data_IF_110733809086
#
_entry.id   IF_110733809086
#
_cell.length_a   1.000
_cell.length_b   1.000
_cell.length_c   1.000
_cell.angle_alpha   90.00
_cell.angle_beta   90.00
_cell.angle_gamma   90.00
#
_symmetry.space_group_name_H-M   'P 1'
#
loop_
_entity.id
_entity.type
_entity.pdbx_description
1 polymer ?
#
# COMPACT_ATOMS: atom_id res chain seq x y z
N UNK A 1 -2.74 -31.84 -29.42
CA UNK A 1 -2.14 -30.47 -29.58
C UNK A 1 -2.13 -29.57 -28.29
N UNK A 2 -1.37 -28.75 -27.91
CA UNK A 2 -1.50 -27.70 -26.98
C UNK A 2 -2.62 -26.66 -26.85
N UNK A 3 -3.39 -26.22 -26.05
CA UNK A 3 -4.21 -25.43 -26.30
C UNK A 3 -4.36 -23.95 -26.52
N UNK A 4 -2.58 -23.67 -25.95
CA UNK A 4 -1.94 -22.40 -26.04
C UNK A 4 -0.86 -21.93 -24.55
N UNK A 5 -0.04 -21.28 -24.80
CA UNK A 5 0.86 -21.33 -23.33
C UNK A 5 0.09 -20.10 -22.71
N UNK A 6 0.44 -20.90 -21.47
CA UNK A 6 -0.98 -19.23 -19.96
C UNK A 6 0.92 -19.62 -19.18
N UNK A 7 0.97 -18.50 -18.52
CA UNK A 7 1.73 -17.52 -17.59
C UNK A 7 0.74 -17.12 -16.47
N UNK A 8 1.38 -18.55 -15.48
CA UNK A 8 0.67 -18.49 -14.05
C UNK A 8 1.73 -18.05 -13.01
N UNK A 9 0.35 -16.92 -12.44
CA UNK A 9 1.10 -15.69 -11.40
C UNK A 9 0.90 -17.39 -10.06
N UNK A 10 2.37 -17.67 -10.09
CA UNK A 10 2.74 -18.98 -8.91
C UNK A 10 3.19 -18.45 -7.64
N UNK A 11 2.69 -18.87 -6.83
CA UNK A 11 3.60 -18.44 -5.35
C UNK A 11 4.24 -19.73 -4.46
N UNK A 12 4.02 -21.31 -5.36
CA UNK A 12 4.55 -22.11 -4.45
C UNK A 12 3.65 -23.13 -3.46
N UNK A 13 2.24 -21.72 -3.27
CA UNK A 13 1.05 -22.72 -2.36
C UNK A 13 0.47 -23.51 -2.58
N UNK A 14 0.00 -24.00 -2.15
CA UNK A 14 -1.87 -25.26 -2.46
C UNK A 14 -2.39 -25.06 -3.50
N UNK A 15 -3.19 -23.52 -3.41
CA UNK A 15 -3.87 -23.36 -4.84
C UNK A 15 -3.33 -23.61 -5.97
N UNK A 16 -2.03 -22.55 -6.49
CA UNK A 16 -1.19 -22.16 -7.35
C UNK A 16 -0.67 -23.38 -7.74
N UNK A 17 -0.29 -24.51 -7.08
CA UNK A 17 0.45 -25.81 -7.35
C UNK A 17 -0.99 -26.66 -7.98
N UNK A 18 -2.19 -26.65 -7.22
CA UNK A 18 -3.50 -27.40 -8.37
C UNK A 18 -3.74 -26.90 -9.29
N UNK A 19 -3.50 -25.25 -9.65
CA UNK A 19 -3.80 -24.93 -10.66
C UNK A 19 -2.91 -25.12 -11.73
N UNK A 20 -1.82 -24.84 -11.58
CA UNK A 20 -0.92 -25.24 -12.59
C UNK A 20 -1.04 -27.27 -13.21
N UNK A 21 -1.20 -27.92 -12.02
CA UNK A 21 -1.40 -29.23 -12.80
C UNK A 21 -3.10 -29.25 -13.52
N UNK A 22 -3.75 -28.25 -12.99
CA UNK A 22 -5.34 -28.64 -13.73
C UNK A 22 -5.23 -27.92 -14.71
N UNK A 23 -4.72 -27.03 -15.18
CA UNK A 23 -4.23 -25.82 -16.52
C UNK A 23 -3.50 -27.25 -17.47
N UNK A 24 -2.52 -27.80 -16.99
CA UNK A 24 -2.35 -28.54 -17.66
C UNK A 24 -3.09 -29.90 -18.30
N UNK A 25 -3.74 -30.55 -17.13
CA UNK A 25 -5.03 -31.48 -17.79
C UNK A 25 -5.95 -30.69 -18.58
N UNK A 26 -6.12 -29.48 -18.53
CA UNK A 26 -6.81 -29.14 -19.57
C UNK A 26 -6.07 -29.00 -21.01
N UNK A 27 -4.99 -29.30 -21.00
CA UNK A 27 -3.86 -29.24 -22.10
C UNK A 27 -3.19 -27.87 -22.40
N UNK A 28 -2.98 -27.08 -21.83
CA UNK A 28 -2.15 -25.62 -21.70
C UNK A 28 -0.84 -25.79 -21.52
N UNK A 29 0.55 -25.30 -22.04
CA UNK A 29 1.55 -25.53 -21.51
C UNK A 29 1.65 -23.93 -20.53
N UNK A 30 2.05 -24.83 -19.26
CA UNK A 30 2.17 -23.48 -18.17
C UNK A 30 3.45 -23.28 -17.89
N UNK A 31 3.70 -21.79 -18.44
CA UNK A 31 4.78 -21.09 -17.56
C UNK A 31 4.43 -20.58 -16.13
N UNK A 32 5.18 -21.03 -15.13
CA UNK A 32 4.85 -20.56 -13.91
C UNK A 32 6.19 -19.23 -13.45
N UNK A 33 5.15 -18.08 -13.04
CA UNK A 33 6.48 -16.81 -12.51
C UNK A 33 5.44 -16.77 -11.12
N UNK A 34 7.18 -16.38 -10.65
CA UNK A 34 7.29 -16.13 -9.19
C UNK A 34 7.78 -14.57 -9.15
N UNK A 35 7.05 -13.82 -8.49
CA UNK A 35 7.70 -12.38 -8.14
C UNK A 35 7.81 -12.75 -6.44
N UNK A 36 9.24 -12.11 -6.32
CA UNK A 36 9.52 -11.45 -5.51
C UNK A 36 9.49 -10.55 -5.30
N UNK A 37 8.12 -9.56 -4.12
CA UNK A 37 8.07 -8.80 -3.94
C UNK A 37 8.42 -8.04 -2.17
N UNK A 38 9.28 -9.01 -1.96
CA UNK A 38 10.01 -9.28 -0.59
C UNK A 38 9.55 -10.21 1.03
N UNK A 39 8.63 -10.85 0.26
CA UNK A 39 8.15 -11.80 0.95
C UNK A 39 9.71 -13.05 1.45
N UNK A 40 9.69 -13.81 2.83
CA UNK A 40 10.27 -14.37 2.84
C UNK A 40 9.86 -15.92 2.35
N UNK A 41 10.29 -16.76 1.44
CA UNK A 41 9.36 -18.00 0.88
C UNK A 41 11.10 -18.60 0.05
N UNK A 42 10.93 -19.80 0.33
CA UNK A 42 12.11 -20.48 -0.71
C UNK A 42 11.62 -20.56 -1.69
N UNK A 43 12.42 -20.10 -2.96
CA UNK A 43 12.02 -19.69 -4.30
C UNK A 43 12.66 -20.56 -5.13
N UNK A 44 13.71 -21.34 -4.43
CA UNK A 44 14.36 -22.59 -4.98
C UNK A 44 13.82 -23.72 -5.46
N UNK A 45 13.19 -23.79 -3.80
CA UNK A 45 11.99 -25.28 -3.64
C UNK A 45 10.61 -24.99 -4.36
N UNK A 46 9.80 -23.72 -4.48
CA UNK A 46 8.97 -23.29 -5.24
C UNK A 46 9.10 -23.65 -6.55
N UNK A 47 10.63 -23.18 -7.41
CA UNK A 47 11.09 -23.67 -8.59
C UNK A 47 10.73 -24.82 -8.85
N UNK A 48 11.90 -25.69 -8.03
CA UNK A 48 11.87 -27.02 -8.44
C UNK A 48 10.17 -27.68 -7.57
N UNK A 49 9.12 -27.31 -7.28
CA UNK A 49 7.91 -27.55 -7.05
C UNK A 49 7.09 -27.51 -8.53
N UNK A 50 7.03 -26.29 -8.88
CA UNK A 50 6.58 -25.50 -10.21
C UNK A 50 7.16 -27.19 -11.71
N UNK A 51 8.69 -27.41 -11.60
CA UNK A 51 9.45 -27.94 -12.65
C UNK A 51 8.59 -29.34 -12.41
N UNK A 52 8.95 -29.94 -10.99
CA UNK A 52 8.09 -31.89 -10.66
C UNK A 52 6.77 -31.57 -11.08
N UNK A 53 5.75 -30.34 -11.15
CA UNK A 53 4.33 -30.45 -11.69
C UNK A 53 4.32 -30.47 -13.03
N UNK A 54 5.70 -29.87 -13.49
CA UNK A 54 5.80 -29.83 -15.23
C UNK A 54 5.57 -28.55 -15.83
N UNK A 55 5.86 -27.71 -15.03
CA UNK A 55 5.68 -26.30 -15.64
C UNK A 55 7.04 -26.23 -16.82
N UNK A 56 6.37 -25.49 -18.14
CA UNK A 56 7.34 -25.63 -19.16
C UNK A 56 8.70 -25.07 -19.45
N UNK A 57 8.45 -23.94 -18.16
CA UNK A 57 9.18 -22.69 -18.07
C UNK A 57 8.63 -21.98 -16.51
N UNK A 58 10.18 -21.42 -15.60
CA UNK A 58 9.97 -20.96 -14.49
C UNK A 58 10.54 -19.38 -14.78
N UNK A 59 9.80 -18.73 -14.59
CA UNK A 59 10.49 -17.23 -14.34
C UNK A 59 10.35 -16.74 -12.85
N UNK A 60 11.58 -16.53 -11.96
CA UNK A 60 11.58 -15.78 -10.41
C UNK A 60 12.29 -14.15 -10.99
N UNK A 61 11.63 -13.45 -10.75
CA UNK A 61 11.15 -12.09 -10.41
C UNK A 61 11.77 -10.96 -9.51
N UNK A 62 12.74 -10.48 -9.26
CA UNK A 62 13.22 -9.86 -8.29
C UNK A 62 12.66 -8.26 -8.18
N UNK A 63 11.28 -7.93 -7.78
CA UNK A 63 10.32 -6.83 -8.18
C UNK A 63 10.40 -6.10 -6.93
N UNK A 64 11.42 -6.28 -5.87
CA UNK A 64 11.49 -5.77 -4.73
C UNK A 64 11.65 -4.14 -4.90
N UNK A 65 12.49 -3.62 -5.73
CA UNK A 65 13.25 -2.17 -5.74
C UNK A 65 11.75 -1.63 -6.71
N UNK A 66 11.37 -2.34 -7.94
CA UNK A 66 10.79 -1.63 -8.32
C UNK A 66 9.13 -1.11 -7.87
N UNK A 67 8.92 -2.38 -6.80
CA UNK A 67 8.00 -2.06 -5.85
C UNK A 67 8.17 -1.12 -4.65
N UNK A 68 8.80 -0.85 -4.27
CA UNK A 68 8.97 0.22 -3.47
C UNK A 68 9.06 1.85 -4.13
N UNK A 69 9.81 1.74 -5.12
CA UNK A 69 9.94 2.92 -6.34
C UNK A 69 8.99 3.61 -7.12
N UNK A 70 8.42 2.64 -7.62
CA UNK A 70 6.76 2.99 -8.52
C UNK A 70 5.70 2.73 -7.75
N UNK A 71 5.21 2.11 -6.64
CA UNK A 71 4.12 1.48 -6.47
C UNK A 71 4.33 2.17 -5.07
N UNK A 72 5.07 1.96 -3.80
CA UNK A 72 4.84 2.00 -2.43
C UNK A 72 5.23 3.83 -2.38
N UNK A 73 5.81 4.49 -2.81
CA UNK A 73 6.39 6.11 -3.14
C UNK A 73 5.26 6.72 -3.80
N UNK A 74 4.71 6.64 -4.61
CA UNK A 74 2.87 7.07 -4.83
C UNK A 74 2.26 7.00 -3.85
N UNK A 75 2.14 5.97 -2.60
CA UNK A 75 1.28 5.31 -1.65
C UNK A 75 1.83 6.45 -0.72
N UNK A 76 3.15 6.68 -0.14
CA UNK A 76 3.86 7.49 1.09
C UNK A 76 3.06 8.75 0.40
N UNK A 77 3.57 9.34 -0.74
CA UNK A 77 3.47 10.72 -1.36
C UNK A 77 1.65 10.78 -1.06
N UNK A 78 0.87 10.14 -1.52
CA UNK A 78 -0.56 10.09 -1.48
C UNK A 78 -1.40 10.14 -0.09
N UNK A 79 -0.05 9.70 1.08
CA UNK A 79 -0.89 9.73 2.32
C UNK A 79 -1.69 8.12 2.46
N UNK A 80 -1.75 7.29 1.41
CA UNK A 80 -2.44 6.15 1.23
C UNK A 80 -3.27 5.30 2.22
N UNK A 81 -4.25 5.63 2.52
CA UNK A 81 -5.11 4.91 3.58
C UNK A 81 -6.57 4.86 3.27
N UNK A 82 -6.76 3.33 3.26
CA UNK A 82 -8.57 2.91 2.97
C UNK A 82 -9.18 2.39 4.29
N UNK A 83 -10.09 3.00 4.16
CA UNK A 83 -10.93 3.23 5.00
C UNK A 83 -10.20 3.66 6.39
N UNK A 84 -9.73 4.56 6.72
CA UNK A 84 -9.09 5.35 7.66
C UNK A 84 -7.94 4.24 8.30
N UNK A 85 -7.66 3.04 8.17
CA UNK A 85 -7.10 1.99 8.93
C UNK A 85 -5.87 1.44 7.97
N UNK A 86 -6.38 0.65 6.88
CA UNK A 86 -5.44 0.12 5.81
C UNK A 86 -4.48 0.32 4.84
N UNK A 87 -3.29 0.44 5.30
CA UNK A 87 -1.87 1.27 4.24
C UNK A 87 -1.89 0.17 2.85
N UNK A 88 -3.25 -0.62 2.07
CA UNK A 88 -3.08 -0.82 1.30
C UNK A 88 -1.74 -2.22 0.96
N UNK A 89 -0.96 -2.81 1.09
CA UNK A 89 0.29 -3.09 1.01
C UNK A 89 0.24 -4.41 0.01
N UNK A 90 -1.15 -4.94 0.51
CA UNK A 90 -1.53 -6.20 -0.64
C UNK A 90 -1.83 -5.48 -2.10
N UNK A 91 -2.92 -4.73 -1.70
CA UNK A 91 -3.27 -3.81 -2.89
C UNK A 91 -2.59 -3.53 -3.84
N UNK A 92 -1.57 -2.88 -3.53
CA UNK A 92 -0.30 -1.87 -4.40
C UNK A 92 0.67 -3.01 -4.87
N UNK A 93 0.70 -4.02 -4.37
CA UNK A 93 1.68 -5.22 -4.67
C UNK A 93 1.39 -5.98 -6.30
N UNK A 94 -0.53 -5.95 -6.43
CA UNK A 94 -1.48 -6.91 -7.41
C UNK A 94 -0.49 -6.01 -8.57
N UNK A 95 -0.95 -4.52 -8.54
CA UNK A 95 -0.61 -4.03 -10.12
C UNK A 95 0.74 -4.08 -10.57
N UNK A 96 2.01 -4.20 -9.80
CA UNK A 96 3.14 -4.54 -9.82
C UNK A 96 3.53 -6.13 -10.62
N UNK A 97 2.73 -6.80 -9.73
CA UNK A 97 3.08 -8.42 -10.47
C UNK A 97 2.22 -8.80 -11.71
N UNK A 98 1.08 -8.13 -11.65
CA UNK A 98 0.21 -8.10 -12.76
C UNK A 98 1.22 -7.41 -14.26
N UNK A 99 1.57 -6.46 -13.79
CA UNK A 99 2.18 -5.77 -15.03
C UNK A 99 3.65 -6.69 -15.45
N UNK A 100 4.52 -7.30 -14.84
CA UNK A 100 5.51 -8.30 -14.79
C UNK A 100 4.70 -9.04 -15.07
N UNK A 101 3.75 -10.32 -14.84
CA UNK A 101 3.27 -11.03 -15.90
C UNK A 101 3.05 -11.06 -17.11
N UNK A 102 2.06 -9.66 -17.16
CA UNK A 102 1.86 -9.07 -18.92
C UNK A 102 3.30 -8.90 -19.57
N UNK A 103 4.62 -8.83 -19.16
CA UNK A 103 5.85 -8.29 -19.55
C UNK A 103 6.17 -9.60 -19.96
N UNK A 104 5.87 -10.58 -19.19
CA UNK A 104 6.41 -11.91 -19.64
C UNK A 104 5.85 -12.80 -20.31
N UNK A 105 4.13 -12.58 -20.44
CA UNK A 105 3.38 -13.48 -21.73
C UNK A 105 3.91 -13.03 -22.82
N UNK A 106 3.89 -11.85 -22.86
CA UNK A 106 4.04 -10.64 -24.51
C UNK A 106 5.70 -11.07 -24.67
N UNK A 107 6.54 -11.37 -23.85
CA UNK A 107 7.86 -11.90 -24.04
C UNK A 107 8.11 -12.84 -25.03
N UNK A 108 7.24 -14.56 -24.18
CA UNK A 108 6.81 -15.50 -24.27
C UNK A 108 5.67 -16.13 -25.32
N UNK A 109 5.11 -14.71 -25.81
CA UNK A 109 4.17 -14.93 -26.92
C UNK A 109 2.97 -15.55 -26.37
N UNK A 110 2.61 -15.83 -24.80
CA UNK A 110 1.50 -16.78 -24.41
C UNK A 110 0.36 -16.08 -24.42
N UNK A 111 -0.63 -16.87 -24.85
CA UNK A 111 -2.18 -16.70 -25.43
C UNK A 111 -2.40 -15.90 -23.99
N UNK A 112 -2.33 -16.52 -23.05
CA UNK A 112 -3.06 -16.40 -21.61
C UNK A 112 -2.39 -16.13 -20.85
N UNK A 113 -2.86 -15.09 -19.87
CA UNK A 113 -2.52 -15.37 -17.80
C UNK A 113 -3.38 -15.55 -17.12
N UNK A 114 -2.94 -16.25 -16.10
CA UNK A 114 -3.80 -17.22 -15.24
C UNK A 114 -3.46 -16.75 -13.88
N UNK A 115 -4.31 -16.35 -12.56
CA UNK A 115 -3.48 -16.64 -11.04
C UNK A 115 -4.39 -17.84 -10.34
N UNK A 116 -3.88 -17.20 -9.19
CA UNK A 116 -4.51 -17.96 -7.60
C UNK A 116 -5.72 -17.46 -6.78
N UNK A 117 -6.27 -16.03 -7.45
CA UNK A 117 -7.08 -15.72 -6.73
C UNK A 117 -8.29 -16.13 -6.13
N UNK A 118 -8.68 -15.98 -4.97
CA UNK A 118 -9.95 -16.41 -5.18
C UNK A 118 -11.28 -15.81 -5.70
N UNK A 119 -12.54 -16.74 -6.16
CA UNK A 119 -14.00 -15.53 -6.47
C UNK A 119 -14.03 -14.80 -5.75
N UNK A 120 -14.14 -14.90 -3.92
CA UNK A 120 -14.56 -13.56 -3.53
C UNK A 120 -13.50 -12.80 -3.04
N UNK A 121 -12.10 -12.88 -2.93
CA UNK A 121 -11.35 -11.47 -2.90
C UNK A 121 -11.38 -10.79 -3.98
N UNK A 122 -10.56 -9.30 -3.27
CA UNK A 122 -10.26 -8.60 -4.42
C UNK A 122 -8.88 -8.66 -4.89
N UNK A 123 -8.52 -9.40 -4.81
CA UNK A 123 -6.90 -9.78 -5.71
C UNK A 123 -7.62 -10.24 -7.28
N UNK A 124 -8.82 -11.14 -7.24
CA UNK A 124 -9.21 -11.50 -8.80
C UNK A 124 -9.58 -10.33 -9.49
N UNK A 125 -9.74 -9.31 -8.86
CA UNK A 125 -10.41 -7.88 -9.33
C UNK A 125 -9.50 -6.89 -9.84
N UNK A 126 -8.29 -7.31 -8.87
CA UNK A 126 -6.66 -6.33 -9.26
C UNK A 126 -6.03 -6.46 -10.24
N UNK A 127 -5.81 -7.97 -9.98
CA UNK A 127 -5.08 -8.65 -11.24
C UNK A 127 -5.55 -8.99 -12.38
N UNK A 128 -6.96 -8.96 -12.57
CA UNK A 128 -7.90 -8.91 -14.31
C UNK A 128 -7.66 -7.25 -14.34
N UNK A 129 -8.07 -6.86 -14.01
CA UNK A 129 -8.03 -5.35 -14.52
C UNK A 129 -6.88 -4.59 -15.18
N UNK A 130 -5.78 -5.09 -13.79
CA UNK A 130 -3.98 -4.71 -14.90
C UNK A 130 -4.11 -5.66 -15.91
N UNK A 131 -4.40 -6.70 -16.25
CA UNK A 131 -4.33 -7.67 -16.90
C UNK A 131 -4.97 -7.17 -18.07
N UNK A 132 -6.58 -6.96 -17.84
CA UNK A 132 -6.97 -6.51 -19.24
C UNK A 132 -6.44 -4.75 -19.89
N UNK A 133 -6.18 -4.23 -18.64
CA UNK A 133 -5.98 -2.73 -18.95
C UNK A 133 -4.32 -2.62 -20.30
N UNK A 134 -3.78 -3.86 -20.00
CA UNK A 134 -1.97 -4.20 -20.57
C UNK A 134 -2.46 -5.38 -21.61
N UNK A 135 -3.25 -6.05 -21.48
CA UNK A 135 -3.34 -7.96 -21.99
C UNK A 135 -4.96 -8.72 -21.99
N UNK A 136 -5.45 -8.74 -23.51
CA UNK A 136 -6.88 -8.92 -23.10
C UNK A 136 -7.77 -10.35 -22.68
N UNK A 137 -6.50 -11.50 -22.56
CA UNK A 137 -6.92 -12.61 -22.53
C UNK A 137 -6.01 -13.07 -21.44
N UNK A 138 -7.24 -13.87 -20.22
CA UNK A 138 -7.32 -14.37 -18.91
C UNK A 138 -7.99 -15.21 -18.62
N UNK A 139 -7.45 -16.44 -17.94
CA UNK A 139 -8.15 -17.56 -17.25
C UNK A 139 -8.25 -17.65 -16.10
N UNK A 140 -9.02 -17.70 -15.32
CA UNK A 140 -9.30 -17.56 -14.02
C UNK A 140 -10.10 -18.61 -13.24
N UNK A 141 -9.54 -19.91 -13.11
CA UNK A 141 -9.87 -20.81 -12.76
C UNK A 141 -10.88 -21.14 -11.65
N UNK A 142 -10.52 -20.01 -10.29
CA UNK A 142 -11.64 -20.20 -9.57
C UNK A 142 -13.23 -19.25 -9.71
N UNK A 143 -13.32 -19.26 -10.87
CA UNK A 143 -14.66 -18.82 -11.75
C UNK A 143 -14.91 -19.83 -12.79
N UNK A 144 -14.49 -20.65 -13.25
CA UNK A 144 -14.84 -21.52 -13.72
C UNK A 144 -15.49 -23.10 -13.46
N UNK A 145 -16.78 -23.24 -13.51
CA UNK A 145 -17.55 -24.13 -13.36
C UNK A 145 -17.00 -25.43 -13.01
N UNK A 146 -16.24 -26.06 -14.19
CA UNK A 146 -15.28 -26.96 -13.89
C UNK A 146 -14.60 -27.16 -12.48
N UNK A 147 -13.86 -26.30 -12.14
CA UNK A 147 -12.37 -26.20 -11.25
C UNK A 147 -13.47 -25.82 -10.28
N UNK A 148 -14.40 -24.98 -9.53
CA UNK A 148 -14.81 -24.63 -8.36
C UNK A 148 -15.88 -25.63 -8.04
N UNK A 149 -16.73 -26.12 -8.90
CA UNK A 149 -17.05 -27.76 -7.93
C UNK A 149 -16.30 -29.01 -8.04
N UNK A 150 -14.88 -29.01 -8.82
CA UNK A 150 -14.30 -30.26 -8.01
C UNK A 150 -13.53 -29.83 -6.90
N UNK A 151 -13.11 -28.67 -6.79
CA UNK A 151 -12.44 -28.01 -5.17
C UNK A 151 -13.22 -27.11 -4.53
N UNK A 152 -14.01 -27.88 -3.92
CA UNK A 152 -15.16 -26.59 -3.27
C UNK A 152 -14.80 -26.15 -1.59
N UNK A 153 -13.43 -26.31 -1.68
CA UNK A 153 -12.63 -25.28 -0.74
C UNK A 153 -11.39 -25.64 -0.28
N UNK A 154 -10.74 -25.29 0.76
CA UNK A 154 -9.34 -25.26 0.82
C UNK A 154 -9.21 -27.42 1.68
N UNK A 155 -10.26 -27.66 1.79
CA UNK A 155 -10.09 -29.10 2.15
C UNK A 155 -10.14 -30.16 1.13
N UNK A 156 -10.87 -29.67 0.28
CA UNK A 156 -10.52 -30.52 -1.13
C UNK A 156 -9.23 -30.50 -1.91
N UNK A 157 -8.56 -29.25 -1.79
CA UNK A 157 -7.48 -28.58 -2.28
C UNK A 157 -6.46 -29.49 -1.08
N UNK A 158 -6.62 -29.62 -0.07
CA UNK A 158 -5.64 -30.16 0.94
C UNK A 158 -5.57 -32.15 0.87
N UNK A 159 -6.66 -32.56 0.37
CA UNK A 159 -6.98 -33.59 0.01
C UNK A 159 -6.34 -34.00 -1.59
N UNK A 160 -6.55 -33.33 -2.22
CA UNK A 160 -5.82 -33.08 -3.30
C UNK A 160 -3.97 -32.79 -3.03
N UNK A 161 -3.78 -32.48 -1.96
CA UNK A 161 -1.91 -32.04 -1.55
C UNK A 161 -2.09 -32.15 -0.08
N UNK A 162 -1.04 -33.41 0.21
CA UNK A 162 -1.51 -33.43 1.82
C UNK A 162 -0.18 -32.44 2.32
N UNK A 163 -0.60 -32.13 3.69
CA UNK A 163 -0.01 -31.06 4.87
C UNK A 163 1.40 -30.15 4.88
N UNK A 164 1.80 -29.15 6.00
CA UNK A 164 0.83 -28.93 6.52
C UNK A 164 0.58 -27.04 6.83
N UNK A 165 -0.03 -26.48 7.78
CA UNK A 165 -0.03 -24.78 7.66
C UNK A 165 0.69 -25.02 9.55
N UNK A 166 1.50 -24.08 9.82
CA UNK A 166 1.68 -23.76 11.64
C UNK A 166 1.18 -22.23 12.00
N UNK A 167 0.61 -22.49 13.15
CA UNK A 167 0.44 -21.26 14.33
C UNK A 167 2.09 -20.51 14.39
N UNK A 168 1.32 -19.12 13.83
CA UNK A 168 2.00 -17.74 14.39
C UNK A 168 1.44 -16.63 13.41
N UNK A 169 0.52 -15.91 14.24
CA UNK A 169 -0.71 -14.93 13.49
C UNK A 169 0.26 -13.58 13.48
N UNK A 170 1.25 -13.24 14.03
CA UNK A 170 2.23 -12.10 13.30
C UNK A 170 3.59 -12.48 13.41
N UNK A 171 4.06 -12.06 12.24
CA UNK A 171 5.42 -12.35 11.88
C UNK A 171 6.42 -11.63 11.53
N UNK A 172 5.75 -10.32 11.52
CA UNK A 172 6.46 -9.00 10.64
C UNK A 172 7.06 -8.33 12.21
N UNK A 173 6.31 -8.04 12.97
CA UNK A 173 6.40 -7.15 14.48
C UNK A 173 6.26 -7.89 15.57
N UNK A 174 6.68 -7.80 16.55
CA UNK A 174 7.17 -7.89 18.00
C UNK A 174 5.54 -7.53 18.72
N UNK A 175 5.12 -8.73 19.61
CA UNK A 175 4.40 -8.17 20.48
C UNK A 175 5.01 -6.82 21.26
N UNK A 176 3.90 -5.64 21.16
CA UNK A 176 4.92 -4.38 22.24
C UNK A 176 4.95 -4.76 23.33
N UNK A 177 4.42 -5.21 24.09
CA UNK A 177 4.67 -5.58 25.24
C UNK A 177 6.21 -6.26 25.54
N UNK A 178 6.82 -7.23 24.65
CA UNK A 178 7.85 -7.86 24.32
C UNK A 178 9.16 -6.93 23.42
N UNK A 179 8.54 -5.88 23.38
CA UNK A 179 9.88 -5.53 22.04
C UNK A 179 10.23 -4.39 23.17
N UNK A 180 11.30 -3.99 22.93
CA UNK A 180 12.74 -3.49 23.75
C UNK A 180 12.00 -2.57 24.67
N UNK A 181 12.70 -2.46 25.51
CA UNK A 181 12.17 -1.03 26.82
C UNK A 181 13.11 0.21 26.23
N UNK A 182 13.98 0.97 25.25
CA UNK A 182 14.33 1.98 25.08
C UNK A 182 13.78 2.13 23.54
N UNK A 183 13.82 3.46 23.10
CA UNK A 183 12.83 3.77 22.16
C UNK A 183 13.83 3.86 20.88
N UNK A 184 13.95 3.39 19.70
CA UNK A 184 14.63 3.99 18.59
C UNK A 184 14.36 5.37 17.70
N UNK A 185 15.13 5.83 17.83
CA UNK A 185 14.82 7.85 17.66
C UNK A 185 15.63 7.18 16.28
N UNK A 186 14.78 8.04 15.02
CA UNK A 186 15.41 7.77 13.55
C UNK A 186 15.01 9.34 13.00
N UNK A 187 16.11 9.80 11.89
CA UNK A 187 15.96 10.45 11.47
C UNK A 187 15.72 10.07 10.12
N UNK A 188 14.40 11.06 9.19
CA UNK A 188 14.03 10.82 7.78
C UNK A 188 14.40 11.82 7.17
N UNK A 189 15.39 11.89 6.15
CA UNK A 189 15.01 12.79 4.92
C UNK A 189 14.09 12.66 4.05
N UNK A 190 13.51 13.51 3.17
CA UNK A 190 12.39 13.11 2.31
C UNK A 190 13.44 14.70 1.50
N UNK A 191 12.82 14.40 0.10
CA UNK A 191 12.86 15.32 -1.35
C UNK A 191 11.72 14.97 -2.15
N UNK A 192 10.90 15.64 -2.51
CA UNK A 192 10.10 15.74 -3.08
C UNK A 192 8.69 14.54 -2.92
N UNK A 193 8.40 14.28 -1.89
CA UNK A 193 7.61 13.53 -0.72
C UNK A 193 7.73 12.05 -1.15
N UNK A 194 9.56 11.95 -1.25
CA UNK A 194 9.55 10.19 -1.46
C UNK A 194 10.76 10.28 -0.20
N UNK A 195 10.94 9.26 0.94
CA UNK A 195 12.43 9.42 1.56
C UNK A 195 13.16 8.62 0.70
N UNK A 196 14.66 9.93 1.14
CA UNK A 196 15.32 9.64 0.31
C UNK A 196 16.88 8.62 1.37
N UNK A 197 16.65 8.87 2.75
CA UNK A 197 17.91 8.65 3.53
C UNK A 197 16.98 8.55 5.30
N UNK A 198 17.10 7.43 5.89
CA UNK A 198 16.92 7.26 7.44
C UNK A 198 18.26 6.78 7.79
N UNK A 199 18.22 7.57 9.45
CA UNK A 199 19.54 7.33 10.30
C UNK A 199 18.88 7.58 11.21
N UNK A 200 19.80 6.37 11.99
CA UNK A 200 19.74 6.01 13.33
C UNK A 200 20.37 6.61 14.29
N UNK A 201 20.18 7.39 15.35
CA UNK A 201 20.61 8.65 15.95
C UNK A 201 21.25 8.21 16.88
N UNK A 202 21.10 6.82 17.79
CA UNK A 202 22.12 6.32 18.47
C UNK A 202 23.15 5.44 17.97
N UNK A 203 23.07 5.04 16.89
CA UNK A 203 24.03 4.12 16.28
C UNK A 203 24.70 4.49 15.00
N UNK A 204 24.60 5.99 14.82
CA UNK A 204 24.51 6.46 13.14
C UNK A 204 24.53 5.70 11.83
N UNK A 205 23.96 4.51 12.04
CA UNK A 205 23.42 3.78 10.74
C UNK A 205 22.69 3.89 9.94
N UNK A 206 23.37 4.66 8.84
CA UNK A 206 22.20 5.56 7.76
C UNK A 206 21.68 4.53 6.36
N UNK A 207 20.99 4.54 5.79
CA UNK A 207 20.18 3.95 4.61
C UNK A 207 19.66 4.82 3.52
N UNK A 208 20.47 4.78 1.96
CA UNK A 208 19.91 5.87 1.30
C UNK A 208 19.40 5.24 -0.04
N UNK A 209 19.14 3.94 -0.24
CA UNK A 209 18.89 3.17 -1.06
C UNK A 209 17.35 3.36 -0.99
N UNK A 210 16.35 3.18 -2.13
CA UNK A 210 14.66 3.05 -1.65
C UNK A 210 15.26 2.02 -1.14
N UNK A 211 14.82 0.75 -1.48
CA UNK A 211 14.81 -0.68 -1.01
C UNK A 211 15.28 -0.59 0.03
N UNK A 212 16.86 -0.35 0.66
CA UNK A 212 17.60 -0.65 2.11
C UNK A 212 16.87 -0.15 2.95
N UNK A 213 16.53 1.40 2.32
CA UNK A 213 15.50 2.54 3.60
C UNK A 213 14.40 1.71 3.85
N UNK A 214 13.75 1.31 3.07
CA UNK A 214 12.10 0.66 3.19
C UNK A 214 12.35 -0.60 4.29
N UNK A 215 13.09 -1.69 3.87
CA UNK A 215 13.85 -3.01 4.72
C UNK A 215 14.17 -2.44 6.15
N UNK A 216 15.07 -1.32 5.73
CA UNK A 216 15.31 -0.94 7.35
C UNK A 216 13.98 -0.33 8.48
N UNK A 217 13.27 0.42 7.66
CA UNK A 217 11.87 0.87 8.42
C UNK A 217 11.35 -0.53 8.69
N UNK A 218 10.85 -1.49 8.02
CA UNK A 218 10.05 -2.96 8.55
C UNK A 218 10.89 -3.18 9.36
N UNK A 219 12.51 -3.53 9.40
CA UNK A 219 13.24 -4.35 11.02
C UNK A 219 12.88 -3.73 11.90
N UNK A 220 13.37 -1.87 11.67
CA UNK A 220 12.89 -1.11 13.27
C UNK A 220 11.35 -0.97 13.60
N UNK A 221 10.66 -1.23 12.82
CA UNK A 221 9.21 -1.01 12.88
C UNK A 221 9.18 -2.46 13.87
N UNK A 222 8.80 -3.34 13.12
CA UNK A 222 8.74 -4.63 13.10
C UNK A 222 9.86 -5.01 14.73
N UNK A 223 10.88 -4.90 15.20
CA UNK A 223 11.34 -4.62 16.47
C UNK A 223 10.30 -4.10 17.40
N UNK A 224 9.65 -3.04 17.43
CA UNK A 224 9.28 -2.48 18.64
C UNK A 224 7.72 -2.59 18.47
N UNK A 225 7.17 -3.47 17.14
CA UNK A 225 5.38 -3.88 17.26
C UNK A 225 4.43 -3.16 16.47
N UNK A 226 5.48 -1.77 15.65
CA UNK A 226 4.43 -1.08 14.85
C UNK A 226 3.82 -1.49 13.95
N UNK A 227 2.80 -0.93 13.66
CA UNK A 227 1.73 -1.09 12.19
C UNK A 227 0.74 -2.59 12.88
N UNK A 228 0.61 -2.95 13.61
CA UNK A 228 0.15 -3.97 13.90
C UNK A 228 -1.59 -2.93 13.46
N UNK A 229 -2.80 -3.79 12.66
CA UNK A 229 -4.28 -3.61 12.70
C UNK A 229 -4.71 -4.65 12.54
N UNK A 230 -6.28 -4.77 13.30
CA UNK A 230 -7.55 -5.27 13.11
C UNK A 230 -8.35 -5.02 12.45
N UNK A 231 -9.06 -5.03 11.44
CA UNK A 231 -10.10 -4.05 10.56
C UNK A 231 -11.20 -5.23 9.87
N UNK A 232 -12.35 -4.47 10.09
CA UNK A 232 -13.38 -4.54 9.60
C UNK A 232 -13.48 -3.93 8.18
N UNK A 233 -13.28 -4.48 7.05
CA UNK A 233 -13.47 -3.44 5.52
C UNK A 233 -14.06 -3.42 4.89
N UNK A 234 -14.54 -3.01 3.85
CA UNK A 234 -15.70 -3.26 2.58
C UNK A 234 -14.65 -3.58 1.82
N UNK A 235 -15.41 -4.46 0.97
CA UNK A 235 -14.36 -5.53 0.04
C UNK A 235 -15.41 -4.66 -1.65
N UNK A 236 -14.54 -4.46 -2.36
CA UNK A 236 -14.84 -3.79 -3.80
C UNK A 236 -16.82 -4.49 -4.19
N UNK A 237 -16.25 -5.63 -4.03
CA UNK A 237 -17.42 -6.85 -4.19
C UNK A 237 -18.96 -6.85 -3.42
N UNK A 238 -18.31 -6.07 -2.53
CA UNK A 238 -20.05 -5.40 -1.39
C UNK A 238 -20.44 -6.65 -0.20
N UNK A 239 -19.07 -6.92 0.18
CA UNK A 239 -18.55 -7.45 1.15
C UNK A 239 -18.10 -6.86 2.34
N UNK A 240 -18.33 -7.47 3.50
CA UNK A 240 -17.49 -6.80 4.75
C UNK A 240 -16.64 -8.01 5.11
N UNK A 241 -15.62 -7.61 5.48
CA UNK A 241 -13.96 -8.79 6.13
C UNK A 241 -13.38 -8.39 6.94
N UNK A 242 -13.02 -9.12 7.80
CA UNK A 242 -11.83 -8.90 8.70
C UNK A 242 -10.84 -9.32 8.38
N UNK A 243 -9.47 -8.39 8.68
CA UNK A 243 -8.14 -8.39 7.85
C UNK A 243 -7.37 -8.19 9.39
N UNK A 244 -6.45 -8.78 9.38
CA UNK A 244 -5.05 -8.53 10.52
C UNK A 244 -3.93 -8.27 9.57
N UNK A 245 -3.15 -7.10 9.69
CA UNK A 245 -2.30 -6.20 8.99
C UNK A 245 -1.59 -6.14 10.20
N UNK A 246 0.13 -6.40 9.24
CA UNK A 246 1.39 -6.02 9.48
C UNK A 246 2.14 -4.97 8.37
N UNK A 247 2.15 -3.91 9.01
CA UNK A 247 2.68 -2.66 7.46
C UNK A 247 3.87 -2.00 8.57
N UNK A 248 4.87 -2.12 9.73
CA UNK A 248 5.67 -1.67 10.18
C UNK A 248 6.47 -0.07 9.22
N UNK A 249 7.22 -0.45 8.72
CA UNK A 249 7.95 0.53 7.67
C UNK A 249 6.94 1.18 7.12
N UNK A 250 5.73 0.95 6.69
CA UNK A 250 4.60 1.72 6.11
C UNK A 250 3.68 3.06 7.26
N UNK A 251 3.31 2.08 8.35
CA UNK A 251 3.54 2.87 9.60
C UNK A 251 4.17 4.04 9.77
N UNK A 252 5.67 3.69 10.38
CA UNK A 252 6.85 4.70 10.34
C UNK A 252 6.55 6.03 9.16
N UNK A 253 6.70 5.67 7.64
CA UNK A 253 6.49 6.54 6.83
C UNK A 253 5.47 7.06 6.74
N UNK A 254 3.93 6.68 6.93
CA UNK A 254 2.65 7.54 7.14
C UNK A 254 2.85 8.65 7.91
N UNK A 255 3.47 8.71 9.21
CA UNK A 255 3.50 9.73 10.02
C UNK A 255 4.27 10.33 9.94
N UNK A 256 5.73 9.90 9.38
CA UNK A 256 7.18 10.85 9.26
C UNK A 256 6.52 11.62 7.91
N UNK A 257 5.85 11.42 6.30
CA UNK A 257 5.34 12.07 5.60
C UNK A 257 4.56 12.81 5.46
N UNK A 258 3.21 12.97 6.99
CA UNK A 258 2.28 13.37 7.27
C UNK A 258 2.67 14.84 7.75
N UNK A 259 4.27 14.51 8.42
CA UNK A 259 4.47 15.43 9.09
C UNK A 259 5.05 16.43 8.65
N UNK A 260 5.99 16.13 7.55
CA UNK A 260 7.09 16.87 6.29
C UNK A 260 6.51 17.69 5.91
N UNK A 261 4.67 16.79 5.03
CA UNK A 261 3.99 17.73 4.33
C UNK A 261 2.96 18.70 4.92
N UNK A 262 2.93 18.54 6.27
CA UNK A 262 2.00 19.80 6.88
C UNK A 262 2.51 20.71 6.99
N UNK A 263 4.45 20.79 7.08
CA UNK A 263 4.86 21.52 7.46
C UNK A 263 5.91 22.40 6.47
N UNK A 264 5.63 21.96 5.22
CA UNK A 264 5.87 22.33 3.51
C UNK A 264 4.71 22.37 2.70
N UNK A 265 3.79 22.35 2.79
CA UNK A 265 2.62 22.41 1.98
C UNK A 265 1.52 23.28 2.58
N UNK A 266 1.19 24.06 1.35
CA UNK A 266 -0.10 25.25 1.79
C UNK A 266 -1.48 24.41 2.62
N UNK A 267 -2.04 25.68 2.76
CA UNK A 267 -2.83 25.02 3.71
C UNK A 267 -3.96 24.72 3.16
N UNK A 268 -4.22 25.05 2.18
CA UNK A 268 -5.55 24.90 0.72
C UNK A 268 -5.40 24.07 -0.22
N UNK A 269 -4.14 23.67 -0.34
CA UNK A 269 -3.22 22.71 -1.98
C UNK A 269 -3.39 21.42 -0.56
N UNK A 270 -3.11 22.04 0.59
CA UNK A 270 -3.14 20.13 1.55
C UNK A 270 -4.52 19.39 1.61
N UNK A 271 -5.95 20.32 1.82
CA UNK A 271 -7.01 20.06 1.53
C UNK A 271 -7.67 19.49 0.31
N UNK A 272 -7.15 19.91 -0.84
CA UNK A 272 -7.52 19.62 -1.78
C UNK A 272 -6.65 18.03 -2.33
N UNK A 273 -5.25 18.11 -1.97
CA UNK A 273 -4.69 16.69 -1.64
C UNK A 273 -4.81 16.00 -1.02
N UNK A 274 -5.50 15.90 0.15
CA UNK A 274 -6.05 14.82 0.90
C UNK A 274 -7.03 14.14 0.43
N UNK A 275 -8.25 15.19 -0.69
CA UNK A 275 -9.36 14.59 -1.09
C UNK A 275 -8.97 13.75 -2.22
N UNK A 276 -8.15 14.28 -2.94
CA UNK A 276 -6.60 13.41 -4.09
C UNK A 276 -6.22 12.18 -3.47
N UNK A 277 -5.95 12.23 -2.10
CA UNK A 277 -5.43 10.80 -1.37
C UNK A 277 -6.29 9.78 -1.03
N UNK A 278 -7.38 10.65 -0.44
CA UNK A 278 -8.61 9.40 -0.48
C UNK A 278 -9.46 8.47 -1.55
N UNK A 279 -9.46 9.68 -2.05
CA UNK A 279 -9.67 8.73 -3.76
C UNK A 279 -8.71 8.13 -4.37
N UNK A 280 -7.51 8.17 -4.30
CA UNK A 280 -6.17 7.46 -4.46
C UNK A 280 -5.91 5.85 -3.78
N UNK A 281 -6.93 6.34 -2.20
CA UNK A 281 -6.88 4.64 -1.74
C UNK A 281 -7.62 3.63 -2.24
N UNK A 282 -9.31 4.54 -2.65
CA UNK A 282 -10.07 3.75 -3.09
C UNK A 282 -9.91 3.23 -4.29
N UNK A 283 -9.14 3.87 -5.56
CA UNK A 283 -8.95 3.28 -6.57
C UNK A 283 -7.88 1.90 -6.60
N UNK A 284 -6.59 2.04 -5.68
CA UNK A 284 -5.76 1.01 -5.55
C UNK A 284 -7.15 -0.14 -4.88
N UNK A 285 -7.41 0.18 -3.85
CA UNK A 285 -7.81 -1.03 -3.60
C UNK A 285 -9.18 -2.09 -4.18
N UNK A 286 -9.52 -1.36 -5.43
CA UNK A 286 -10.71 -1.29 -6.02
C UNK A 286 -10.38 -1.79 -7.37
N UNK A 287 -8.54 -2.13 -7.44
CA UNK A 287 -7.80 -2.56 -8.27
C UNK A 287 -7.65 -1.92 -9.95
N UNK A 288 -7.78 -0.23 -10.02
CA UNK A 288 -7.85 0.72 -10.69
C UNK A 288 -6.33 1.16 -10.54
N UNK A 289 -5.23 1.20 -10.66
CA UNK A 289 -4.06 1.32 -10.68
C UNK A 289 -3.87 2.07 -11.83
N UNK A 290 -3.89 1.19 -13.26
CA UNK A 290 -3.39 1.57 -14.30
C UNK A 290 -5.03 2.05 -15.24
N UNK A 291 -5.82 2.65 -14.59
CA UNK A 291 -7.11 4.09 -15.15
C UNK A 291 -6.84 4.91 -15.04
N UNK A 292 -6.83 5.33 -15.79
CA UNK A 292 -6.68 7.11 -16.07
C UNK A 292 -7.00 8.03 -15.44
N UNK A 293 -8.06 7.79 -14.51
CA UNK A 293 -8.29 8.67 -13.00
C UNK A 293 -7.14 8.12 -12.37
N UNK A 294 -6.38 7.12 -12.22
CA UNK A 294 -6.00 7.12 -11.44
C UNK A 294 -4.48 7.69 -11.62
N UNK A 295 -4.11 7.71 -12.96
CA UNK A 295 -3.05 7.97 -13.41
C UNK A 295 -3.23 9.56 -13.27
N UNK A 296 -4.30 10.36 -13.66
CA UNK A 296 -4.56 11.84 -13.05
C UNK A 296 -4.14 11.88 -11.68
N UNK A 297 -5.12 11.27 -10.99
CA UNK A 297 -4.59 11.44 -9.58
C UNK A 297 -3.28 11.63 -9.21
N UNK A 298 -2.22 10.51 -9.81
CA UNK A 298 -0.79 10.04 -8.98
C UNK A 298 -0.41 11.89 -9.25
N UNK A 299 -0.26 12.15 -10.97
CA UNK A 299 0.10 13.17 -11.25
C UNK A 299 -0.25 14.68 -10.77
N UNK A 300 -1.34 14.49 -10.69
CA UNK A 300 -1.74 15.69 -9.58
C UNK A 300 -0.92 15.34 -7.52
N UNK A 301 -0.79 14.37 -7.22
CA UNK A 301 -0.51 13.68 -6.11
C UNK A 301 1.52 14.59 -6.57
N UNK A 302 2.01 13.88 -7.56
CA UNK A 302 2.97 14.15 -7.64
C UNK A 302 4.16 15.57 -7.65
N UNK A 303 2.64 16.82 -8.55
CA UNK A 303 2.85 18.11 -8.76
C UNK A 303 2.67 18.57 -6.90
N UNK A 304 1.81 18.17 -6.38
CA UNK A 304 1.86 18.85 -4.49
C UNK A 304 3.09 18.52 -3.92
N UNK A 305 3.71 17.57 -4.34
CA UNK A 305 5.13 16.81 -3.56
C UNK A 305 6.27 17.64 -3.85
N UNK A 306 6.07 18.60 -4.58
CA UNK A 306 7.44 19.47 -5.58
C UNK A 306 8.57 20.04 -4.16
N UNK A 307 7.55 20.53 -3.31
CA UNK A 307 8.25 21.36 -2.28
C UNK A 307 8.30 20.32 -0.90
N UNK A 308 7.74 19.35 -0.81
CA UNK A 308 7.44 18.35 0.10
C UNK A 308 9.05 17.73 0.70
N UNK A 309 10.10 18.52 1.72
CA UNK A 309 11.74 17.92 1.45
C UNK A 309 12.04 18.54 2.79
N UNK A 310 12.82 17.56 3.58
CA UNK A 310 13.09 18.47 4.66
C UNK A 310 13.78 17.12 5.41
N UNK A 311 13.48 16.69 6.94
CA UNK A 311 13.73 16.23 8.05
C UNK A 311 12.80 15.88 9.24
N UNK A 312 12.02 14.48 9.13
CA UNK A 312 11.54 14.26 10.46
C UNK A 312 12.65 13.42 11.10
N UNK A 313 12.44 13.90 12.96
CA UNK A 313 13.19 13.10 13.67
C UNK A 313 11.96 12.20 14.03
N UNK A 314 11.69 11.10 14.77
CA UNK A 314 10.83 10.17 15.11
C UNK A 314 11.47 9.23 16.60
N UNK A 315 10.78 9.14 17.18
CA UNK A 315 10.79 8.00 18.31
C UNK A 315 9.86 6.68 17.99
N UNK A 316 10.54 5.40 17.52
CA UNK A 316 9.92 4.07 17.58
C UNK A 316 10.11 3.16 18.91
N UNK A 317 8.75 3.13 19.28
CA UNK A 317 8.66 2.62 20.73
C UNK A 317 6.79 2.05 21.14
N UNK A 318 7.63 0.79 21.49
CA UNK A 318 6.25 0.09 22.28
C UNK A 318 4.71 -0.01 21.07
N UNK A 319 4.62 -0.29 19.83
CA UNK A 319 3.96 -0.56 18.83
C UNK A 319 3.58 0.84 18.45
N UNK A 320 4.36 1.85 18.73
CA UNK A 320 3.92 3.61 18.29
C UNK A 320 5.00 4.32 17.77
N UNK A 321 4.90 5.36 16.86
CA UNK A 321 5.72 5.97 16.23
C UNK A 321 5.36 7.40 16.98
N UNK A 322 6.19 8.24 17.54
CA UNK A 322 6.34 9.39 17.72
C UNK A 322 6.89 10.52 17.22
N UNK A 323 6.20 11.64 16.52
CA UNK A 323 7.32 12.43 16.29
C UNK A 323 7.79 13.40 17.31
N UNK A 324 9.11 13.97 17.07
CA UNK A 324 9.90 14.54 17.90
C UNK A 324 10.39 15.34 17.33
N UNK A 325 10.70 15.90 15.88
CA UNK A 325 10.62 16.75 15.53
C UNK A 325 11.29 16.96 13.73
N UNK A 326 11.61 18.55 13.72
CA UNK A 326 11.14 18.62 11.73
C UNK A 326 11.70 19.53 11.34
N UNK A 327 12.36 19.71 10.60
CA UNK A 327 13.21 20.95 9.95
C UNK A 327 13.16 20.97 8.00
N UNK A 328 13.25 21.93 7.74
CA UNK A 328 13.00 22.22 5.80
C UNK A 328 13.29 23.25 5.63
N UNK A 329 14.32 23.08 4.30
CA UNK A 329 14.50 24.75 3.24
C UNK A 329 13.78 24.95 2.71
N UNK A 330 12.16 24.21 2.47
CA UNK A 330 10.90 25.06 2.44
C UNK A 330 9.67 25.14 3.28
N UNK A 331 10.14 25.24 4.74
CA UNK A 331 8.97 25.33 5.71
C UNK A 331 8.43 26.53 5.38
N UNK A 332 7.12 26.38 5.86
CA UNK A 332 6.00 27.51 5.19
C UNK A 332 6.00 28.04 6.97
N UNK A 333 6.48 27.47 7.70
CA UNK A 333 6.56 27.78 9.12
C UNK A 333 7.28 28.99 9.53
N UNK A 334 6.92 30.21 9.78
CA UNK A 334 7.57 30.85 10.42
C UNK A 334 7.35 31.28 11.86
N UNK A 335 8.62 31.75 12.12
CA UNK A 335 8.63 31.58 13.64
C UNK A 335 8.09 32.56 14.14
N UNK A 336 9.11 33.77 13.72
CA UNK A 336 8.59 35.22 14.26
C UNK A 336 6.89 35.74 13.82
N UNK A 337 6.37 34.91 12.53
CA UNK A 337 5.11 35.59 12.59
C UNK A 337 4.09 34.94 13.37
N UNK A 338 4.38 33.89 13.63
CA UNK A 338 3.52 33.03 14.79
C UNK A 338 3.94 33.41 16.37
N UNK A 339 5.28 34.39 16.86
CA UNK A 339 5.18 34.53 18.02
C UNK A 339 4.65 35.28 18.69
N UNK A 340 3.99 35.42 19.97
CA UNK A 340 3.53 35.89 21.01
C UNK A 340 4.37 36.94 21.94
N UNK A 341 5.59 36.34 21.48
CA UNK A 341 6.89 37.72 22.47
C UNK A 341 7.02 38.96 21.06
N UNK A 342 6.88 38.65 20.13
CA UNK A 342 7.40 39.61 19.31
C UNK A 342 6.37 39.70 18.45
N UNK A 343 6.32 41.17 18.08
CA UNK A 343 4.39 41.32 16.89
C UNK A 343 5.18 40.93 15.76
N UNK A 344 6.12 40.93 15.05
CA UNK A 344 6.26 40.41 13.92
C UNK A 344 5.56 41.02 12.75
N UNK A 345 5.33 40.57 11.78
CA UNK A 345 4.36 41.79 10.51
C UNK A 345 3.03 41.07 10.67
N UNK A 346 2.48 40.90 11.57
CA UNK A 346 1.08 40.83 11.67
C UNK A 346 0.26 41.42 12.35
N UNK A 347 -0.81 42.71 11.92
CA UNK A 347 -1.26 43.25 12.07
C UNK A 347 -2.66 42.72 13.26
N UNK A 348 -2.95 42.87 14.07
CA UNK A 348 -3.59 42.31 14.99
C UNK A 348 -5.33 43.16 14.64
N UNK A 349 -5.64 44.21 14.00
CA UNK A 349 -6.66 44.91 13.84
C UNK A 349 -7.21 44.06 12.41
N UNK A 350 -6.32 43.49 11.70
CA UNK A 350 -7.02 42.74 10.37
C UNK A 350 -7.99 41.41 11.13
N UNK A 351 -7.58 40.75 11.94
CA UNK A 351 -8.35 39.95 12.49
C UNK A 351 -9.96 40.19 12.63
N UNK A 352 -10.19 41.12 13.34
CA UNK A 352 -11.47 41.83 14.09
C UNK A 352 -12.14 41.78 12.25
N UNK A 353 -12.07 42.66 11.38
CA UNK A 353 -12.36 42.68 9.68
C UNK A 353 -12.52 41.01 9.53
N UNK A 354 -11.99 40.34 9.05
CA UNK A 354 -11.74 38.81 9.32
C UNK A 354 -12.63 37.81 10.04
N UNK A 355 -12.82 37.76 10.91
CA UNK A 355 -13.73 37.09 12.06
C UNK A 355 -15.28 37.61 11.27
N UNK A 356 -15.42 38.79 11.50
CA UNK A 356 -16.29 39.57 11.18
C UNK A 356 -17.43 38.86 9.84
N UNK A 357 -16.63 39.10 8.63
CA UNK A 357 -16.56 38.40 7.81
C UNK A 357 -17.52 37.09 7.84
N UNK A 358 -16.68 35.95 8.22
CA UNK A 358 -16.87 34.98 8.23
C UNK A 358 -17.93 34.50 9.13
N UNK A 359 -18.34 35.29 10.59
CA UNK A 359 -19.06 34.90 11.17
C UNK A 359 -20.73 35.33 10.38
N UNK A 360 -20.85 36.10 9.65
CA UNK A 360 -21.61 36.76 8.54
C UNK A 360 -23.13 35.53 8.44
N UNK A 361 -22.39 34.38 7.51
CA UNK A 361 -23.05 32.82 7.65
C UNK A 361 -23.70 32.06 8.86
N UNK A 362 -22.89 32.59 9.70
CA UNK A 362 -23.36 31.79 11.37
C UNK A 362 -24.34 32.69 12.06
N UNK A 363 -24.04 34.20 11.53
CA UNK A 363 -25.12 34.73 11.95
C UNK A 363 -26.37 34.62 11.06
N UNK A 364 -27.01 34.78 10.02
CA UNK A 364 -27.72 34.19 9.31
C UNK A 364 -28.54 32.62 9.38
N UNK A 365 -27.66 31.90 9.85
CA UNK A 365 -27.90 30.61 9.66
C UNK A 365 -28.67 30.58 11.45
N UNK A 366 -28.01 31.12 12.36
CA UNK A 366 -29.13 31.41 13.13
C UNK A 366 -30.39 32.27 13.47
N UNK A 367 -30.65 33.60 12.72
CA UNK A 367 -31.41 34.05 12.52
C UNK A 367 -32.82 33.48 11.92
N UNK A 368 -32.52 32.77 11.17
CA UNK A 368 -33.44 31.87 10.15
C UNK A 368 -33.81 30.86 11.61
N UNK A 369 -33.20 29.90 12.22
CA UNK A 369 -33.79 29.07 13.22
C UNK A 369 -34.60 29.72 14.66
N UNK A 370 -33.53 30.47 14.68
CA UNK A 370 -34.16 31.20 15.97
C UNK A 370 -35.43 32.19 15.34
N UNK A 371 -36.06 32.33 13.96
CA UNK A 371 -37.45 32.77 13.89
C UNK A 371 -38.51 31.86 13.82
N UNK A 372 -37.90 30.71 14.16
CA UNK A 372 -38.73 29.51 13.75
C UNK A 372 -39.11 28.83 15.42
N UNK A 373 -38.20 29.05 16.35
CA UNK A 373 -38.31 29.25 17.85
C UNK A 373 -39.30 29.94 18.22
N UNK A 374 -39.77 31.24 17.66
CA UNK A 374 -40.81 32.15 18.17
C UNK A 374 -41.61 31.86 17.19
N UNK A 375 -42.30 30.44 16.52
CA UNK A 375 -43.27 30.29 16.21
C UNK A 375 -44.24 29.11 16.40
N UNK A 376 -43.79 28.38 17.34
CA UNK A 376 -44.16 26.80 18.44
C UNK A 376 -44.31 27.27 19.79
#
# INVERSE_FOLDING_TARGET
MSKGLVVLAYSGGLDTSCILLWLKEQGYDVIAFLANIGQDEDFDAAQKKAEKLGAKKVFIEDLRSEFVQEFIWPAVQANAVYEDRYLLGTSIARPCIARRQVQIARQERAQYVSHGATGKGNDQVRFELTCYALYPQIIAPWRIPEFYSRFRGRKDLMEYAENHAPSDLYQMTKNPEDSPSEPDVLEIDFAKGVPVRVTHVKEGTSKDTPLELFCYLNEIGGKHGVGRIDIVENRFIGMKSRGIYETPGGTVLLHAHLDIETFTMDREVRKIKQSLGIKFSELIYNGFWYSPECEFVRHCIDKSQENVEGRVQLSVFKGQVYILGRESPKSLYNEELVSMDVQGDYDPCDASGFIKINAVRLREHNRLQGATQKKL
#
